data_IF_202618249515
#
_entry.id   IF_202618249515
#
_cell.length_a   1.000
_cell.length_b   1.000
_cell.length_c   1.000
_cell.angle_alpha   90.00
_cell.angle_beta   90.00
_cell.angle_gamma   90.00
#
_symmetry.space_group_name_H-M   'P 1'
#
loop_
_entity.id
_entity.type
_entity.pdbx_description
1 polymer ?
#
# COMPACT_ATOMS: atom_id res chain seq x y z
N UNK A 1 32.88 34.77 -10.10
CA UNK A 1 31.53 34.38 -9.80
C UNK A 1 31.18 33.62 -10.63
N UNK A 2 31.62 32.51 -9.30
CA UNK A 2 31.85 30.83 -9.89
C UNK A 2 29.97 30.49 -9.60
N UNK A 3 29.54 29.69 -10.88
CA UNK A 3 28.37 28.97 -11.15
C UNK A 3 28.30 27.73 -9.69
N UNK A 4 27.17 27.36 -8.71
CA UNK A 4 27.36 26.40 -8.05
C UNK A 4 27.41 25.20 -9.02
N UNK A 5 28.08 24.01 -8.98
CA UNK A 5 28.36 22.69 -9.34
C UNK A 5 26.80 22.01 -8.66
N UNK A 6 26.08 22.08 -9.70
CA UNK A 6 24.96 21.15 -9.51
C UNK A 6 25.90 19.95 -9.27
N UNK A 7 25.81 19.18 -8.44
CA UNK A 7 26.26 17.73 -7.88
C UNK A 7 25.36 17.03 -8.42
N UNK A 8 24.80 16.81 -10.14
CA UNK A 8 24.29 15.33 -10.29
C UNK A 8 25.03 14.22 -9.71
N UNK A 9 24.08 14.23 -8.13
CA UNK A 9 24.31 12.28 -7.52
C UNK A 9 23.35 11.36 -8.31
N UNK A 10 24.16 11.23 -9.73
CA UNK A 10 24.06 9.71 -10.13
C UNK A 10 24.55 8.74 -9.19
N UNK A 11 24.27 8.94 -7.67
CA UNK A 11 24.89 7.61 -7.22
C UNK A 11 24.76 6.24 -7.93
N UNK A 12 25.81 5.43 -7.66
CA UNK A 12 25.94 3.91 -8.63
C UNK A 12 24.53 3.34 -8.09
N UNK A 13 23.22 3.52 -9.02
CA UNK A 13 22.15 2.88 -8.89
C UNK A 13 22.43 1.13 -8.44
N UNK A 14 22.57 0.88 -7.90
CA UNK A 14 23.27 -0.75 -8.13
C UNK A 14 21.96 -0.95 -9.21
N UNK A 15 22.34 -1.65 -10.38
CA UNK A 15 21.62 -2.16 -11.03
C UNK A 15 21.10 -3.63 -10.34
N UNK A 16 19.73 -3.82 -10.73
CA UNK A 16 19.38 -5.16 -10.40
C UNK A 16 18.91 -5.98 -11.51
N UNK A 17 19.81 -7.70 -11.21
CA UNK A 17 19.67 -8.05 -12.34
C UNK A 17 19.07 -9.46 -12.02
N UNK A 18 18.66 -10.31 -13.09
CA UNK A 18 18.55 -11.84 -13.58
C UNK A 18 16.81 -11.42 -12.76
N UNK A 19 16.03 -10.59 -12.45
CA UNK A 19 14.76 -10.55 -12.44
C UNK A 19 13.38 -11.05 -13.28
N UNK A 20 12.89 -12.22 -13.01
CA UNK A 20 11.85 -12.70 -13.95
C UNK A 20 10.48 -12.16 -13.28
N UNK A 21 10.21 -12.31 -12.17
CA UNK A 21 8.72 -11.68 -11.79
C UNK A 21 8.95 -9.95 -10.86
N UNK A 22 8.37 -9.35 -11.42
CA UNK A 22 7.87 -8.20 -10.61
C UNK A 22 6.83 -8.22 -10.28
N UNK A 23 7.05 -8.22 -8.62
CA UNK A 23 5.14 -7.90 -7.91
C UNK A 23 5.15 -6.45 -7.48
N UNK A 24 3.93 -5.64 -7.64
CA UNK A 24 3.62 -4.62 -7.29
C UNK A 24 2.37 -4.84 -5.99
N UNK A 25 3.02 -3.47 -5.35
CA UNK A 25 2.00 -3.44 -4.11
C UNK A 25 0.71 -2.56 -4.73
N UNK A 26 -0.54 -2.21 -4.24
CA UNK A 26 -1.27 -1.23 -5.07
C UNK A 26 -1.60 -0.30 -4.47
N UNK A 27 -1.93 -0.29 -3.30
CA UNK A 27 -2.91 0.83 -2.47
C UNK A 27 -1.16 1.71 -1.94
N UNK A 28 -0.79 3.30 -1.89
CA UNK A 28 -0.18 4.10 -1.93
C UNK A 28 1.24 3.74 -3.01
N UNK A 29 0.80 3.01 -3.87
CA UNK A 29 2.24 2.78 -4.47
C UNK A 29 1.81 2.90 -5.88
N UNK A 30 0.57 2.12 -6.49
CA UNK A 30 -0.16 1.93 -7.64
C UNK A 30 -1.22 3.80 -7.68
N UNK A 31 -2.16 4.17 -6.71
CA UNK A 31 -2.79 4.98 -6.75
C UNK A 31 -2.53 5.07 -5.03
N UNK A 32 -3.10 6.49 -4.75
CA UNK A 32 -3.84 7.08 -3.22
C UNK A 32 -4.67 6.19 -2.61
N UNK A 33 -4.49 6.17 -1.59
CA UNK A 33 -5.76 4.90 -0.66
C UNK A 33 -5.42 5.70 0.80
N UNK A 34 -4.02 6.10 1.23
CA UNK A 34 -4.50 6.50 2.73
C UNK A 34 -4.76 8.06 2.91
N UNK A 35 -4.51 8.79 2.04
CA UNK A 35 -4.67 10.00 2.00
C UNK A 35 -6.36 10.11 2.40
N UNK A 36 -7.31 9.22 1.94
CA UNK A 36 -8.54 9.25 1.86
C UNK A 36 -9.14 8.55 2.71
N UNK A 37 -8.46 7.53 3.88
CA UNK A 37 -8.61 6.85 5.28
C UNK A 37 -8.29 7.98 6.42
N UNK A 38 -7.08 8.92 5.71
CA UNK A 38 -7.13 10.05 6.41
C UNK A 38 -8.69 11.38 6.72
N UNK A 39 -8.64 11.45 5.21
CA UNK A 39 -9.75 12.44 5.45
C UNK A 39 -10.93 11.89 6.08
N UNK A 40 -11.59 10.50 6.49
CA UNK A 40 -12.83 9.80 6.29
C UNK A 40 -12.51 10.08 8.01
N UNK A 41 -11.05 9.66 8.85
CA UNK A 41 -10.92 9.83 9.78
C UNK A 41 -11.28 11.23 10.42
N UNK A 42 -10.89 12.02 9.88
CA UNK A 42 -11.12 13.67 10.53
C UNK A 42 -12.48 14.20 10.47
N UNK A 43 -13.47 13.22 9.29
CA UNK A 43 -14.63 13.53 9.46
C UNK A 43 -15.29 12.95 10.32
N UNK A 44 -14.96 11.31 10.44
CA UNK A 44 -14.92 11.01 11.74
C UNK A 44 -15.08 11.72 13.04
N UNK A 45 -13.80 11.93 13.43
CA UNK A 45 -13.22 13.22 14.61
C UNK A 45 -14.44 14.38 14.66
N UNK A 46 -14.33 15.22 13.36
CA UNK A 46 -15.44 15.85 13.64
C UNK A 46 -17.01 15.70 13.73
N UNK A 47 -17.22 14.60 13.71
CA UNK A 47 -19.10 13.94 14.49
C UNK A 47 -19.16 13.77 15.66
N UNK A 48 -17.45 13.08 16.05
CA UNK A 48 -17.94 12.72 17.71
C UNK A 48 -17.36 14.04 18.19
N UNK A 49 -17.23 15.06 18.03
CA UNK A 49 -16.56 16.78 19.05
C UNK A 49 -17.65 16.76 20.25
N UNK A 50 -19.42 16.34 20.33
CA UNK A 50 -19.40 16.61 21.44
C UNK A 50 -19.01 15.39 22.18
N UNK A 51 -18.29 14.73 22.35
CA UNK A 51 -18.44 13.99 22.89
C UNK A 51 -16.74 13.66 23.80
N UNK A 52 -15.75 14.00 22.67
CA UNK A 52 -14.19 14.72 23.11
C UNK A 52 -13.73 15.29 21.93
N UNK A 53 -12.40 15.58 22.46
CA UNK A 53 -11.33 16.21 21.73
C UNK A 53 -11.11 15.50 20.28
N UNK A 54 -10.85 15.83 18.98
CA UNK A 54 -10.11 15.21 17.90
C UNK A 54 -8.93 14.02 17.86
N UNK A 55 -8.08 14.45 18.66
CA UNK A 55 -6.89 13.52 19.26
C UNK A 55 -7.48 12.61 20.24
N UNK A 56 -8.59 12.59 20.79
CA UNK A 56 -8.42 11.57 21.90
C UNK A 56 -9.52 10.17 21.16
N UNK A 57 -10.53 11.08 20.12
CA UNK A 57 -11.47 10.25 18.97
C UNK A 57 -10.06 9.39 18.38
N UNK A 58 -9.40 9.52 17.60
CA UNK A 58 -8.05 9.15 16.85
C UNK A 58 -7.38 8.27 17.38
N UNK A 59 -6.85 8.35 19.07
CA UNK A 59 -6.24 7.56 19.96
C UNK A 59 -7.06 6.35 20.17
N UNK A 60 -8.47 6.59 20.63
CA UNK A 60 -9.56 5.25 20.79
C UNK A 60 -9.95 4.93 19.45
N UNK A 61 -10.01 5.73 18.25
CA UNK A 61 -10.12 4.74 16.86
C UNK A 61 -9.00 3.61 16.83
N UNK A 62 -7.60 4.16 16.96
CA UNK A 62 -6.70 3.43 16.69
C UNK A 62 -6.17 2.06 17.86
N UNK A 63 -7.28 2.16 18.71
CA UNK A 63 -7.04 1.12 19.67
C UNK A 63 -8.10 0.07 19.16
N UNK A 64 -9.02 0.47 18.83
CA UNK A 64 -10.08 -0.30 18.19
C UNK A 64 -9.50 -0.74 17.10
N UNK A 65 -9.36 -0.04 16.07
CA UNK A 65 -8.36 -1.06 14.80
C UNK A 65 -7.69 -1.96 15.56
N UNK A 66 -6.86 -1.89 16.37
CA UNK A 66 -5.79 -2.63 16.79
C UNK A 66 -6.45 -4.33 17.23
N UNK A 67 -7.21 -3.94 17.82
CA UNK A 67 -7.99 -5.13 18.70
C UNK A 67 -8.68 -5.68 17.64
N UNK A 68 -9.38 -4.90 16.55
CA UNK A 68 -10.42 -5.50 15.79
C UNK A 68 -9.49 -6.29 14.20
N UNK A 69 -7.84 -5.74 14.23
CA UNK A 69 -7.45 -6.29 13.23
C UNK A 69 -7.24 -7.54 13.11
N UNK A 70 -6.95 -8.78 14.23
CA UNK A 70 -7.04 -9.99 14.06
C UNK A 70 -7.91 -11.19 13.35
N UNK A 71 -9.26 -10.04 13.79
CA UNK A 71 -10.36 -10.89 13.80
C UNK A 71 -10.89 -10.66 12.57
N UNK A 72 -11.20 -9.01 11.74
CA UNK A 72 -11.43 -8.54 10.68
C UNK A 72 -10.70 -8.64 9.59
N UNK A 73 -9.12 -8.64 10.07
CA UNK A 73 -8.21 -8.13 8.74
C UNK A 73 -8.29 -6.75 8.43
N UNK A 74 -8.00 -6.66 7.38
CA UNK A 74 -7.82 -4.74 6.88
C UNK A 74 -8.58 -4.16 5.76
N UNK A 75 -8.88 -3.36 5.72
CA UNK A 75 -9.39 -2.86 4.37
C UNK A 75 -11.12 -2.12 5.41
N UNK A 76 -11.29 -1.36 3.76
CA UNK A 76 -12.55 -0.68 4.25
C UNK A 76 -13.70 -0.94 5.30
N UNK A 77 -14.08 -2.35 5.19
CA UNK A 77 -15.13 -3.01 6.01
C UNK A 77 -15.19 -3.40 7.51
N UNK A 78 -13.52 -3.66 7.43
CA UNK A 78 -13.21 -3.81 8.98
C UNK A 78 -12.59 -2.04 9.93
N UNK A 79 -12.38 -1.49 8.98
CA UNK A 79 -12.21 -0.17 9.33
C UNK A 79 -13.68 0.82 9.39
N UNK A 80 -14.72 0.23 8.73
CA UNK A 80 -15.88 0.82 8.79
C UNK A 80 -16.73 0.20 10.36
N UNK A 81 -16.55 -1.29 10.78
CA UNK A 81 -17.07 -1.78 11.79
C UNK A 81 -16.24 -0.88 13.14
N UNK A 82 -15.07 -0.60 12.70
CA UNK A 82 -14.14 -0.30 14.18
C UNK A 82 -14.63 1.27 14.13
N UNK A 83 -15.03 2.27 13.00
CA UNK A 83 -15.84 3.23 13.73
C UNK A 83 -16.69 3.50 14.75
N UNK A 84 -17.50 2.55 13.27
CA UNK A 84 -19.17 2.21 14.44
C UNK A 84 -18.73 1.86 15.86
N UNK A 85 -17.94 0.54 16.42
CA UNK A 85 -17.88 0.24 17.37
C UNK A 85 -16.96 1.31 18.17
N UNK A 86 -16.16 2.42 18.08
CA UNK A 86 -15.87 3.47 18.47
C UNK A 86 -16.60 4.45 18.97
N UNK A 87 -17.85 4.77 18.16
CA UNK A 87 -18.43 5.58 18.19
C UNK A 87 -19.22 5.28 19.41
N UNK A 88 -19.84 3.91 19.28
CA UNK A 88 -20.37 3.91 20.25
C UNK A 88 -19.56 3.22 21.78
N UNK A 89 -18.23 2.79 22.00
CA UNK A 89 -18.00 3.23 23.05
C UNK A 89 -17.24 4.66 23.68
N UNK A 90 -17.14 5.23 22.84
CA UNK A 90 -16.44 6.29 22.60
C UNK A 90 -17.49 7.54 23.40
N UNK A 91 -18.77 7.48 23.03
CA UNK A 91 -20.17 8.00 23.33
C UNK A 91 -20.89 7.98 24.75
N UNK A 92 -20.17 6.41 25.17
CA UNK A 92 -20.53 5.81 26.64
C UNK A 92 -22.15 5.38 25.92
N UNK A 93 -22.56 5.05 24.58
CA UNK A 93 -23.66 4.13 24.25
C UNK A 93 -24.36 5.68 23.75
N UNK A 94 -24.16 7.18 24.31
CA UNK A 94 -25.73 8.08 24.04
C UNK A 94 -25.54 8.53 22.67
N UNK A 95 -24.55 7.80 21.76
CA UNK A 95 -24.59 7.76 20.23
C UNK A 95 -25.99 7.80 19.13
N UNK A 96 -26.38 9.01 18.94
CA UNK A 96 -27.63 8.54 17.78
C UNK A 96 -27.39 8.01 16.63
N UNK A 97 -28.59 6.89 16.29
CA UNK A 97 -29.23 6.39 15.07
C UNK A 97 -28.72 6.86 14.07
N UNK A 98 -28.69 8.31 13.74
CA UNK A 98 -28.53 9.17 12.35
C UNK A 98 -26.63 9.80 12.33
N UNK A 99 -26.15 9.86 13.68
CA UNK A 99 -24.63 10.00 13.58
C UNK A 99 -23.63 8.08 13.14
N UNK A 100 -24.57 7.48 13.73
CA UNK A 100 -24.21 5.94 13.08
C UNK A 100 -24.18 5.56 11.94
N UNK A 101 -25.18 6.09 11.12
CA UNK A 101 -25.46 6.01 9.60
C UNK A 101 -24.65 7.14 9.14
N UNK A 102 -24.52 8.30 9.48
CA UNK A 102 -22.85 9.03 8.74
C UNK A 102 -22.10 8.25 8.56
N UNK A 103 -21.66 7.64 9.82
CA UNK A 103 -20.41 7.32 9.93
C UNK A 103 -20.28 5.87 8.99
N UNK A 104 -21.62 5.12 8.75
CA UNK A 104 -21.39 4.23 7.57
C UNK A 104 -21.37 4.63 6.43
N UNK A 105 -22.31 5.61 6.06
CA UNK A 105 -21.57 6.43 4.53
C UNK A 105 -20.28 6.83 4.42
N UNK A 106 -19.60 7.23 5.76
CA UNK A 106 -18.34 7.37 5.38
C UNK A 106 -17.30 6.39 5.43
N UNK A 107 -17.66 5.22 6.02
CA UNK A 107 -16.88 4.09 5.41
C UNK A 107 -17.00 3.74 3.95
N UNK A 108 -18.24 3.74 4.06
CA UNK A 108 -18.67 2.93 2.40
C UNK A 108 -18.35 4.02 1.22
N UNK A 109 -17.95 5.08 1.83
CA UNK A 109 -17.29 6.54 0.42
C UNK A 109 -15.93 5.85 0.19
N UNK A 110 -15.14 5.29 1.02
CA UNK A 110 -13.76 4.97 0.74
C UNK A 110 -14.15 3.50 -0.16
N UNK A 111 -15.06 2.34 -0.43
CA UNK A 111 -15.02 1.13 -1.20
C UNK A 111 -15.67 1.96 -2.50
N UNK A 112 -15.68 3.38 -2.67
CA UNK A 112 -16.21 3.92 -4.56
C UNK A 112 -15.13 4.88 -4.71
N UNK A 113 -13.44 4.31 -4.02
CA UNK A 113 -12.41 5.25 -4.05
C UNK A 113 -12.01 5.18 -5.89
N UNK A 114 -11.74 5.97 -6.44
CA UNK A 114 -11.56 5.96 -8.34
C UNK A 114 -10.17 5.17 -8.35
N UNK A 115 -9.36 5.27 -7.08
CA UNK A 115 -8.39 4.28 -7.45
C UNK A 115 -6.90 5.19 -8.98
N UNK A 116 -7.44 6.27 -8.96
CA UNK A 116 -6.43 6.79 -9.96
C UNK A 116 -4.96 6.80 -9.73
N UNK A 117 -4.08 6.15 -10.53
CA UNK A 117 -2.77 6.31 -10.99
C UNK A 117 -2.09 7.45 -10.51
N UNK A 118 -0.76 6.77 -9.77
CA UNK A 118 -0.32 7.68 -9.33
C UNK A 118 0.89 8.07 -10.51
N UNK A 119 1.56 9.53 -10.42
CA UNK A 119 2.32 9.89 -11.62
C UNK A 119 3.19 9.00 -11.90
N UNK A 120 3.46 8.92 -13.41
CA UNK A 120 4.24 7.43 -14.16
C UNK A 120 3.85 6.13 -13.82
N UNK A 121 2.74 5.75 -12.96
CA UNK A 121 1.94 4.08 -12.92
C UNK A 121 2.00 3.85 -14.19
N UNK A 122 0.97 4.59 -15.24
CA UNK A 122 0.62 4.17 -16.45
C UNK A 122 1.49 4.01 -17.54
N UNK A 123 2.51 4.87 -17.58
CA UNK A 123 3.55 5.04 -18.01
C UNK A 123 5.07 3.39 -17.77
N UNK A 124 5.17 3.42 -16.60
CA UNK A 124 6.10 2.58 -16.11
C UNK A 124 5.58 1.04 -16.45
N UNK A 125 4.26 0.67 -16.20
CA UNK A 125 3.77 -0.45 -16.16
C UNK A 125 3.59 -1.16 -17.72
N UNK A 126 3.17 -0.11 -18.55
CA UNK A 126 3.12 0.05 -19.77
C UNK A 126 4.37 -0.38 -20.45
N UNK A 127 5.48 -0.03 -20.58
CA UNK A 127 6.91 -0.08 -20.45
C UNK A 127 7.33 -1.26 -20.09
N UNK A 128 7.02 -1.55 -18.82
CA UNK A 128 7.36 -3.19 -18.68
C UNK A 128 6.38 -4.55 -18.93
N UNK A 129 5.07 -4.02 -19.54
CA UNK A 129 4.23 -5.06 -19.57
C UNK A 129 5.05 -5.59 -21.46
N UNK A 130 5.21 -4.17 -22.17
CA UNK A 130 5.30 -4.15 -23.40
C UNK A 130 6.84 -4.52 -24.02
N UNK A 131 8.07 -4.65 -22.54
CA UNK A 131 9.54 -5.49 -23.14
C UNK A 131 9.01 -6.78 -22.98
N UNK A 132 7.96 -7.20 -22.33
CA UNK A 132 7.68 -9.04 -22.12
C UNK A 132 9.55 -9.72 -21.34
N UNK A 133 10.36 -8.88 -20.74
CA UNK A 133 11.46 -9.11 -19.81
C UNK A 133 10.49 -9.90 -18.59
N UNK A 134 9.74 -9.44 -18.13
CA UNK A 134 9.27 -9.64 -16.82
C UNK A 134 8.31 -10.06 -17.08
N UNK A 135 7.58 -11.22 -15.83
CA UNK A 135 6.31 -11.12 -15.09
C UNK A 135 5.79 -10.42 -14.09
N UNK A 136 4.69 -9.33 -14.82
CA UNK A 136 4.12 -8.63 -13.42
C UNK A 136 3.09 -8.92 -13.09
N UNK A 137 3.06 -9.10 -11.66
CA UNK A 137 2.04 -9.32 -10.85
C UNK A 137 2.23 -8.41 -9.29
N UNK A 138 0.15 -7.80 -9.70
CA UNK A 138 -0.06 -7.63 -8.86
C UNK A 138 -0.16 -8.18 -7.43
N UNK A 139 0.74 -7.80 -6.40
CA UNK A 139 0.77 -8.89 -4.95
C UNK A 139 -0.01 -7.61 -4.10
N UNK A 140 -1.02 -7.52 -3.09
CA UNK A 140 -1.50 -6.39 -2.57
C UNK A 140 -2.44 -7.37 -1.58
N UNK A 141 -2.35 -6.70 -0.27
CA UNK A 141 -3.45 -6.87 0.74
C UNK A 141 -4.75 -6.49 0.98
N UNK A 142 -5.81 -7.09 1.65
CA UNK A 142 -6.56 -6.53 1.80
C UNK A 142 -7.67 -7.19 1.55
N UNK A 143 -9.30 -6.72 1.29
CA UNK A 143 -10.51 -7.56 1.31
C UNK A 143 -10.36 -8.26 -0.43
N UNK A 144 -10.37 -8.85 -0.88
CA UNK A 144 -10.71 -9.36 -2.28
C UNK A 144 -11.64 -8.46 -3.05
N UNK A 145 -13.19 -8.35 -2.77
CA UNK A 145 -13.72 -7.56 -3.79
C UNK A 145 -12.81 -5.82 -3.74
N UNK A 146 -12.77 -5.67 -2.85
CA UNK A 146 -12.23 -3.86 -2.72
C UNK A 146 -11.30 -4.33 -3.68
N UNK A 147 -10.21 -4.98 -3.36
CA UNK A 147 -8.94 -4.48 -4.11
C UNK A 147 -9.29 -4.66 -5.62
N UNK A 148 -10.18 -5.99 -5.80
CA UNK A 148 -10.46 -6.05 -7.14
C UNK A 148 -11.18 -4.99 -8.05
N UNK A 149 -12.10 -3.95 -7.13
CA UNK A 149 -13.37 -3.48 -7.44
C UNK A 149 -12.01 -2.00 -8.00
N UNK A 150 -11.28 -1.85 -7.09
CA UNK A 150 -9.84 -0.64 -7.16
C UNK A 150 -9.37 -1.00 -8.61
N UNK A 151 -8.56 -2.18 -8.49
CA UNK A 151 -7.95 -2.54 -9.78
C UNK A 151 -8.57 -2.05 -11.15
N UNK A 152 -10.20 -2.85 -11.39
CA UNK A 152 -10.50 -2.63 -12.42
C UNK A 152 -11.06 -1.14 -12.54
N UNK A 153 -11.33 -0.23 -11.68
CA UNK A 153 -11.76 1.58 -11.62
C UNK A 153 -9.96 2.12 -12.18
N UNK A 154 -9.27 1.62 -11.69
CA UNK A 154 -7.97 2.09 -12.04
C UNK A 154 -7.44 2.38 -13.55
N UNK A 155 -8.00 1.23 -13.89
CA UNK A 155 -7.65 0.70 -15.64
C UNK A 155 -6.21 0.05 -15.69
N UNK A 156 -5.79 -0.43 -14.52
CA UNK A 156 -4.54 -1.04 -14.82
C UNK A 156 -4.24 -2.85 -14.52
N UNK A 157 -5.69 -3.07 -14.86
CA UNK A 157 -5.61 -4.94 -14.85
C UNK A 157 -5.12 -5.32 -15.99
N UNK A 158 -5.05 -4.66 -17.02
CA UNK A 158 -4.53 -5.16 -18.50
C UNK A 158 -2.93 -4.92 -18.14
N UNK A 159 -1.81 -4.39 -17.37
CA UNK A 159 -0.73 -4.42 -17.36
C UNK A 159 -0.12 -6.17 -16.28
N UNK A 160 -1.47 -6.09 -15.88
CA UNK A 160 -0.91 -7.57 -15.22
C UNK A 160 -1.29 -8.98 -15.47
N UNK A 161 0.17 -9.74 -15.69
CA UNK A 161 -0.05 -11.16 -15.87
C UNK A 161 -0.80 -11.71 -14.88
N UNK A 162 -0.71 -11.71 -13.49
CA UNK A 162 -1.05 -12.18 -12.38
C UNK A 162 -1.73 -11.51 -11.14
N UNK A 163 -3.25 -11.83 -10.50
CA UNK A 163 -3.40 -10.80 -9.39
C UNK A 163 -3.33 -11.84 -8.09
N UNK A 164 -2.74 -11.08 -7.28
CA UNK A 164 -2.79 -11.85 -6.00
C UNK A 164 -3.32 -11.21 -5.10
N UNK A 165 -3.86 -11.53 -4.25
CA UNK A 165 -4.70 -10.60 -2.97
C UNK A 165 -4.68 -11.64 -1.69
N UNK A 166 -4.22 -11.19 -0.88
CA UNK A 166 -3.65 -11.90 0.37
C UNK A 166 -3.89 -11.19 1.59
N UNK A 167 -4.66 -11.83 2.75
CA UNK A 167 -5.23 -11.12 4.23
C UNK A 167 -3.73 -10.47 4.39
N UNK A 168 -2.65 -10.99 4.27
CA UNK A 168 -1.08 -10.09 5.02
C UNK A 168 -0.14 -10.75 4.31
N UNK A 169 0.76 -9.67 3.83
CA UNK A 169 2.09 -10.32 3.64
C UNK A 169 3.02 -10.78 4.04
N UNK A 170 3.26 -11.96 4.70
CA UNK A 170 4.08 -12.63 5.39
C UNK A 170 4.96 -13.27 4.15
N UNK A 171 6.38 -13.81 5.25
CA UNK A 171 7.02 -14.49 4.50
C UNK A 171 6.80 -15.72 3.59
N UNK A 172 5.58 -16.30 4.06
CA UNK A 172 5.48 -17.48 3.80
C UNK A 172 4.48 -16.59 2.24
N UNK A 173 3.26 -15.86 2.45
CA UNK A 173 2.80 -15.76 0.99
C UNK A 173 3.71 -15.49 0.09
N UNK A 174 5.13 -14.39 0.66
CA UNK A 174 5.92 -14.20 -0.47
C UNK A 174 6.37 -16.00 -1.38
N UNK A 175 6.75 -16.75 -0.40
CA UNK A 175 6.92 -17.76 -0.65
C UNK A 175 6.76 -19.07 -1.48
N UNK A 176 4.41 -18.83 -1.49
CA UNK A 176 3.59 -19.12 -2.09
C UNK A 176 3.61 -18.50 -4.15
N UNK A 177 4.36 -17.15 -3.69
CA UNK A 177 4.31 -16.37 -4.80
C UNK A 177 5.32 -16.62 -5.81
N UNK A 178 6.33 -16.81 -5.09
CA UNK A 178 7.55 -17.60 -5.68
C UNK A 178 7.34 -19.05 -6.33
N UNK A 179 6.44 -19.94 -5.62
CA UNK A 179 6.01 -21.28 -6.18
C UNK A 179 5.44 -21.03 -7.34
N UNK A 180 4.47 -20.32 -7.27
CA UNK A 180 3.41 -20.45 -8.05
C UNK A 180 4.34 -19.82 -9.54
N UNK A 181 4.81 -19.31 -9.15
CA UNK A 181 5.06 -18.28 -10.57
C UNK A 181 6.44 -19.27 -10.67
N UNK A 182 7.21 -20.76 -10.35
CA UNK A 182 7.85 -21.59 -10.74
C UNK A 182 9.34 -20.48 -10.74
N UNK A 183 9.59 -19.22 -9.78
CA UNK A 183 11.28 -18.94 -10.00
C UNK A 183 11.95 -18.63 -8.11
N UNK A 184 13.18 -18.87 -8.62
CA UNK A 184 13.26 -18.48 -7.18
C UNK A 184 13.19 -17.22 -5.95
N UNK A 185 13.47 -17.14 -4.92
CA UNK A 185 13.37 -15.80 -4.35
C UNK A 185 14.38 -14.50 -4.96
N UNK A 186 15.40 -14.84 -5.42
CA UNK A 186 16.67 -14.38 -5.95
C UNK A 186 16.14 -13.59 -7.53
N UNK A 187 14.93 -13.96 -7.89
CA UNK A 187 14.66 -13.64 -8.81
C UNK A 187 13.04 -12.71 -9.30
N UNK A 188 12.70 -12.71 -7.65
CA UNK A 188 11.39 -11.83 -7.81
C UNK A 188 11.71 -9.99 -7.56
N UNK A 189 11.57 -9.04 -7.91
CA UNK A 189 11.39 -7.52 -6.99
C UNK A 189 9.65 -7.25 -6.62
N UNK A 190 10.13 -7.31 -5.32
CA UNK A 190 8.51 -6.57 -5.02
C UNK A 190 9.13 -5.06 -5.07
N UNK A 191 8.06 -4.22 -5.13
CA UNK A 191 7.85 -2.86 -5.20
C UNK A 191 6.87 -2.05 -4.86
N UNK A 192 6.83 -1.71 -3.66
CA UNK A 192 5.80 -1.13 -2.78
C UNK A 192 6.15 -0.16 -1.98
N UNK A 193 5.18 0.80 -1.12
CA UNK A 193 5.20 1.96 0.07
C UNK A 193 5.86 1.34 1.50
N UNK A 194 5.11 0.26 1.34
CA UNK A 194 4.99 -0.30 3.10
C UNK A 194 6.84 -1.01 3.12
N UNK A 195 7.18 -0.64 4.11
CA UNK A 195 8.87 -0.75 4.32
C UNK A 195 8.09 -2.04 5.31
N UNK A 196 7.13 -2.71 6.22
CA UNK A 196 6.94 -3.68 7.13
C UNK A 196 6.62 -4.66 5.97
N UNK A 197 5.44 -4.26 5.11
CA UNK A 197 4.60 -5.35 4.39
C UNK A 197 5.48 -5.39 2.82
N UNK A 198 6.37 -4.53 2.06
CA UNK A 198 6.63 -4.69 0.85
C UNK A 198 8.24 -5.12 0.99
N UNK A 199 8.94 -4.17 1.87
CA UNK A 199 10.29 -4.16 1.91
C UNK A 199 10.64 -5.85 2.85
N UNK A 200 10.97 -5.51 3.92
CA UNK A 200 10.88 -6.17 4.86
C UNK A 200 11.20 -7.91 4.76
N UNK A 201 9.90 -8.14 4.71
CA UNK A 201 9.78 -9.65 4.40
C UNK A 201 10.45 -10.72 3.10
N UNK A 202 10.30 -9.63 1.93
CA UNK A 202 11.19 -10.06 0.91
C UNK A 202 12.56 -10.25 0.77
N UNK A 203 13.35 -8.81 1.93
CA UNK A 203 14.53 -8.67 1.98
C UNK A 203 14.99 -10.11 3.12
N UNK A 204 14.69 -10.08 4.05
CA UNK A 204 14.25 -11.14 5.08
C UNK A 204 14.73 -12.82 3.89
N UNK A 205 14.06 -13.14 2.60
CA UNK A 205 13.99 -14.16 1.87
C UNK A 205 15.24 -13.97 1.23
N UNK A 206 16.02 -12.98 1.04
CA UNK A 206 17.22 -12.97 0.33
C UNK A 206 16.30 -12.29 -1.38
N UNK A 207 15.30 -11.87 -1.28
CA UNK A 207 14.68 -11.43 -2.53
C UNK A 207 15.11 -9.64 -2.84
N UNK A 208 14.64 -9.03 -3.51
CA UNK A 208 14.79 -7.65 -3.97
C UNK A 208 13.57 -6.45 -4.00
N UNK A 209 13.88 -5.69 -3.09
CA UNK A 209 12.97 -5.17 -3.06
C UNK A 209 13.73 -3.55 -3.70
N UNK A 210 12.35 -2.67 -4.38
CA UNK A 210 11.99 -1.25 -4.51
C UNK A 210 11.24 -0.44 -3.77
N UNK A 211 12.06 0.28 -3.07
CA UNK A 211 10.72 1.02 -1.81
C UNK A 211 10.64 2.52 -2.12
N UNK A 212 9.23 2.81 -2.26
CA UNK A 212 8.39 3.96 -2.97
C UNK A 212 7.74 4.70 -1.92
N UNK A 213 8.70 5.51 -0.53
CA UNK A 213 8.35 6.28 0.10
C UNK A 213 6.58 6.84 -0.20
N UNK A 214 5.83 6.50 0.25
CA UNK A 214 4.53 7.70 0.02
C UNK A 214 4.32 9.02 1.08
N UNK A 215 3.88 9.67 0.71
CA UNK A 215 3.36 10.95 1.55
C UNK A 215 2.76 10.75 2.67
N UNK A 216 1.90 9.71 2.54
CA UNK A 216 1.39 9.73 4.44
C UNK A 216 1.64 7.96 4.31
N UNK A 217 2.19 7.64 6.27
CA UNK A 217 2.26 6.25 6.34
C UNK A 217 1.21 6.21 7.09
N UNK A 218 0.64 4.44 6.72
CA UNK A 218 -0.63 3.68 8.22
C UNK A 218 0.03 3.77 9.26
N UNK A 219 -0.27 4.12 10.00
CA UNK A 219 0.52 3.99 11.52
C UNK A 219 0.38 2.48 12.21
N UNK A 220 -0.25 1.83 11.48
CA UNK A 220 -0.35 -0.12 11.75
C UNK A 220 1.36 -0.36 10.94
N UNK A 221 1.32 0.22 9.67
CA UNK A 221 2.31 -0.45 8.95
C UNK A 221 4.03 0.71 9.24
N UNK A 222 3.88 1.50 10.39
CA UNK A 222 4.96 2.53 10.58
C UNK A 222 6.50 1.51 11.14
N UNK A 223 7.30 1.19 10.13
CA UNK A 223 8.18 1.11 10.42
C UNK A 223 9.72 1.49 10.29
N UNK A 224 10.82 1.33 10.99
CA UNK A 224 11.91 1.91 10.79
C UNK A 224 12.91 1.18 9.50
N UNK A 225 12.34 2.06 8.46
CA UNK A 225 13.60 1.61 7.42
C UNK A 225 15.44 1.55 7.94
N UNK A 226 15.93 0.97 7.29
CA UNK A 226 17.20 0.38 6.71
C UNK A 226 18.05 0.07 5.61
N UNK A 227 19.18 0.37 5.62
CA UNK A 227 19.49 -0.16 4.29
C UNK A 227 19.84 -1.47 4.17
N UNK A 228 19.54 -1.94 2.75
CA UNK A 228 20.19 -3.61 2.56
C UNK A 228 20.82 -3.75 0.90
N UNK A 229 21.51 -4.49 0.79
CA UNK A 229 22.27 -4.31 -0.54
C UNK A 229 21.31 -5.22 -2.02
N UNK A 230 19.91 -5.93 -1.44
CA UNK A 230 18.95 -5.93 -2.57
C UNK A 230 17.76 -4.78 -2.51
N UNK A 231 18.05 -3.78 -1.74
CA UNK A 231 17.12 -2.75 -1.67
C UNK A 231 17.42 -1.49 -2.43
N UNK A 232 16.25 -0.98 -3.14
CA UNK A 232 16.69 0.30 -3.38
C UNK A 232 15.73 0.91 -3.24
N UNK A 233 15.45 2.13 -3.07
CA UNK A 233 14.67 3.06 -2.89
C UNK A 233 14.61 4.41 -3.82
N UNK A 234 13.59 4.79 -4.40
CA UNK A 234 13.07 5.19 -5.38
C UNK A 234 12.35 6.13 -5.41
N UNK A 235 11.90 7.61 -5.84
CA UNK A 235 11.12 8.59 -4.97
C UNK A 235 9.87 8.60 -6.47
N UNK A 236 10.36 7.40 -7.54
CA UNK A 236 9.22 7.77 -8.59
C UNK A 236 8.75 6.14 -8.83
N UNK A 237 8.26 5.55 -9.44
CA UNK A 237 8.02 4.33 -10.28
C UNK A 237 8.70 4.66 -11.44
N UNK A 238 8.95 5.19 -12.01
CA UNK A 238 9.26 5.72 -13.49
C UNK A 238 10.82 5.20 -13.29
N UNK A 239 11.73 5.29 -12.29
CA UNK A 239 13.19 5.12 -12.22
C UNK A 239 13.30 3.51 -12.28
N UNK A 240 11.86 2.33 -12.22
CA UNK A 240 12.23 1.14 -12.43
C UNK A 240 13.01 0.59 -13.37
N UNK A 241 12.71 1.65 -14.69
CA UNK A 241 13.05 1.36 -15.96
C UNK A 241 14.50 1.12 -15.58
N UNK A 242 14.89 2.73 -15.42
CA UNK A 242 16.60 3.01 -14.90
C UNK A 242 17.28 1.61 -14.20
N UNK A 243 16.98 0.75 -13.48
CA UNK A 243 17.46 0.37 -12.41
C UNK A 243 17.57 -1.18 -12.79
N UNK A 244 16.78 -1.58 -13.60
CA UNK A 244 16.21 -2.87 -14.35
C UNK A 244 17.39 -3.01 -15.08
N UNK A 245 18.03 -4.10 -15.07
CA UNK A 245 19.07 -4.66 -16.51
C UNK A 245 17.95 -5.55 -16.91
N UNK A 246 18.02 -5.79 -18.47
CA UNK A 246 17.84 -6.83 -19.11
C UNK A 246 19.28 -7.95 -19.48
N UNK A 247 18.81 -9.08 -19.28
CA UNK A 247 20.17 -9.84 -19.29
C UNK A 247 20.48 -10.04 -20.96
#
# INVERSE_FOLDING_TARGET
MELPKIFIIFANMNKIKNIKVIAFDADDTLWDCQSHFEEVEKEYAALLEPWGMPNEVSAALFSTESDNMPLLGYGCKAFTISLVENAISFSHGEIKAGFIDRIVQLGKSLLKLKATPLPGVTFTLQQLADSKLYKLVLFTKGELLDQQNKLNRSGLAKYFDDIVIVSDKTSEEYTKLCHNNGINIKELLMVGNSFRSDIEPVLKLGGYAAHIPFKVEWKHETMKAYSHEHLVTINNISELINILQPE
#
